data_IF_470914783739
#
_entry.id   IF_470914783739
#
_cell.length_a   1.000
_cell.length_b   1.000
_cell.length_c   1.000
_cell.angle_alpha   90.00
_cell.angle_beta   90.00
_cell.angle_gamma   90.00
#
_symmetry.space_group_name_H-M   'P 1'
#
loop_
_entity.id
_entity.type
_entity.pdbx_description
1 polymer ?
#
# COMPACT_ATOMS: atom_id res chain seq x y z
N UNK A 1 -12.33 11.72 -25.36
CA UNK A 1 -12.59 10.49 -24.58
C UNK A 1 -12.01 10.73 -22.87
N UNK A 2 -12.18 10.82 -22.00
CA UNK A 2 -11.81 10.32 -21.35
C UNK A 2 -11.81 9.11 -20.17
N UNK A 3 -11.03 8.30 -20.35
CA UNK A 3 -10.82 6.67 -20.33
C UNK A 3 -11.87 6.79 -18.86
N UNK A 4 -12.27 6.03 -18.53
CA UNK A 4 -13.56 5.32 -17.58
C UNK A 4 -12.38 4.30 -16.76
N UNK A 5 -11.14 4.39 -17.06
CA UNK A 5 -10.14 3.41 -16.92
C UNK A 5 -9.63 4.43 -15.32
N UNK A 6 -9.55 5.41 -15.36
CA UNK A 6 -8.88 6.27 -14.54
C UNK A 6 -9.38 6.31 -13.10
N UNK A 7 -10.45 5.82 -13.16
CA UNK A 7 -11.57 5.82 -11.80
C UNK A 7 -10.79 4.35 -10.96
N UNK A 8 -10.40 3.27 -11.69
CA UNK A 8 -10.35 1.82 -11.14
C UNK A 8 -8.85 1.74 -10.45
N UNK A 9 -8.00 2.52 -10.98
CA UNK A 9 -6.51 2.59 -10.40
C UNK A 9 -6.42 2.63 -9.36
N UNK A 10 -5.56 1.44 -8.42
CA UNK A 10 -5.26 1.92 -7.03
C UNK A 10 -4.60 3.04 -6.64
N UNK A 11 -4.67 3.54 -5.56
CA UNK A 11 -4.46 4.86 -5.13
C UNK A 11 -3.36 4.42 -3.47
N UNK A 12 -2.16 5.31 -4.15
CA UNK A 12 -1.26 5.02 -2.88
C UNK A 12 -1.75 5.85 -1.60
N UNK A 13 -1.87 5.26 -0.83
CA UNK A 13 -2.54 6.54 0.66
C UNK A 13 -0.66 5.89 1.63
N UNK A 14 0.05 5.11 1.78
CA UNK A 14 1.22 5.40 2.65
C UNK A 14 2.11 4.54 1.95
N UNK A 15 3.65 4.94 2.11
CA UNK A 15 4.25 4.80 1.93
C UNK A 15 5.45 4.81 2.64
N UNK A 16 6.56 3.47 3.13
CA UNK A 16 7.23 3.30 3.79
C UNK A 16 8.12 2.45 3.88
N UNK A 17 9.80 2.84 4.38
CA UNK A 17 10.50 1.45 4.18
C UNK A 17 10.90 0.81 5.47
N UNK A 18 9.71 0.88 6.41
CA UNK A 18 9.94 0.46 7.74
C UNK A 18 8.91 -0.59 7.62
N UNK A 19 9.48 -1.87 8.00
CA UNK A 19 8.50 -3.30 7.93
C UNK A 19 7.59 -2.62 9.27
N UNK A 20 8.20 -2.43 10.14
CA UNK A 20 6.86 -2.43 11.21
C UNK A 20 5.96 -1.29 10.91
N UNK A 21 5.58 -0.18 10.41
CA UNK A 21 4.86 0.39 10.35
C UNK A 21 3.93 0.56 8.76
N UNK A 22 4.77 -0.41 7.69
CA UNK A 22 4.18 -0.97 6.94
C UNK A 22 3.24 -2.05 7.71
N UNK A 23 3.48 -3.13 8.75
CA UNK A 23 2.21 -4.34 9.55
C UNK A 23 1.47 -3.15 10.12
N UNK A 24 1.93 -2.30 11.04
CA UNK A 24 0.38 -1.12 11.54
C UNK A 24 -0.31 -0.89 10.39
N UNK A 25 0.33 -0.31 9.21
CA UNK A 25 -0.48 0.59 8.22
C UNK A 25 -1.45 -0.76 7.60
N UNK A 26 -1.42 -2.02 7.58
CA UNK A 26 -1.92 -2.94 7.19
C UNK A 26 -2.88 -3.34 7.81
N UNK A 27 -2.52 -3.63 9.40
CA UNK A 27 -3.74 -4.34 10.44
C UNK A 27 -4.46 -3.25 10.52
N UNK A 28 -4.47 -1.21 10.33
CA UNK A 28 -5.32 -0.77 10.18
C UNK A 28 -6.15 -0.74 9.41
N UNK A 29 -6.54 -0.74 7.58
CA UNK A 29 -6.92 -0.99 6.80
C UNK A 29 -7.46 -2.62 6.98
N UNK A 30 -7.04 -3.81 7.57
CA UNK A 30 -7.81 -4.81 8.10
C UNK A 30 -9.05 -4.35 8.55
N UNK A 31 -8.50 -3.67 10.02
CA UNK A 31 -9.32 -3.60 10.46
C UNK A 31 -10.72 -2.79 10.57
N UNK A 32 -10.37 -1.93 9.30
CA UNK A 32 -11.33 -1.24 8.62
C UNK A 32 -12.14 -1.70 7.57
N UNK A 33 -11.65 -3.16 7.40
CA UNK A 33 -12.60 -4.38 6.11
C UNK A 33 -12.24 -3.59 4.62
N UNK A 34 -10.59 -2.61 4.75
CA UNK A 34 -10.32 -2.01 3.48
C UNK A 34 -9.37 -2.43 2.73
N UNK A 35 -9.62 -3.14 1.56
CA UNK A 35 -9.08 -3.85 0.80
C UNK A 35 -7.84 -2.91 0.39
N UNK A 36 -6.91 -3.63 0.01
CA UNK A 36 -5.44 -2.89 -0.02
C UNK A 36 -4.41 -3.93 -0.78
N UNK A 37 -3.26 -3.02 -1.20
CA UNK A 37 -1.89 -4.51 -1.70
C UNK A 37 -0.80 -3.25 -1.23
N UNK A 38 0.37 -3.90 -1.16
CA UNK A 38 1.29 -3.34 -1.23
C UNK A 38 2.27 -3.53 -2.18
N UNK A 39 2.66 -2.03 -3.10
CA UNK A 39 3.39 -2.81 -4.06
C UNK A 39 4.94 -2.23 -3.32
N UNK A 40 6.16 -2.64 -4.56
CA UNK A 40 7.22 -2.28 -4.55
C UNK A 40 8.06 -3.50 -3.52
N UNK A 41 7.19 -4.49 -3.00
CA UNK A 41 7.94 -5.61 -2.31
C UNK A 41 7.98 -6.79 -2.98
N UNK A 42 9.46 -6.62 -3.55
CA UNK A 42 9.86 -8.14 -4.24
C UNK A 42 9.60 -9.43 -3.75
N UNK A 43 8.89 -10.38 -4.00
CA UNK A 43 9.05 -11.85 -3.12
C UNK A 43 10.32 -12.28 -3.77
N UNK A 44 10.67 -12.47 -2.23
CA UNK A 44 12.14 -12.90 -1.45
C UNK A 44 12.37 -14.49 -1.93
N UNK A 45 12.44 -14.60 -3.20
CA UNK A 45 11.97 -16.07 -3.46
C UNK A 45 13.15 -16.62 -4.59
N UNK A 46 13.45 -15.65 -5.41
CA UNK A 46 14.49 -15.86 -6.69
C UNK A 46 16.01 -16.07 -6.38
N UNK A 47 16.04 -15.88 -5.14
CA UNK A 47 17.65 -15.61 -4.99
C UNK A 47 17.67 -15.96 -3.20
N UNK A 48 18.23 -16.98 -2.74
CA UNK A 48 18.79 -17.20 -1.20
C UNK A 48 19.80 -16.10 -0.55
N UNK A 49 19.07 -14.79 -0.16
CA UNK A 49 20.09 -13.93 0.57
C UNK A 49 19.67 -12.44 -0.28
N UNK A 50 19.15 -12.19 -1.10
CA UNK A 50 19.13 -10.75 -1.84
C UNK A 50 17.68 -9.85 -1.34
N UNK A 51 17.44 -9.52 -0.75
CA UNK A 51 16.02 -8.51 -1.19
C UNK A 51 16.69 -7.44 -1.71
N UNK A 52 16.38 -7.58 -3.11
CA UNK A 52 16.15 -6.45 -4.01
C UNK A 52 14.94 -5.80 -4.28
N UNK A 53 14.70 -4.89 -3.49
CA UNK A 53 13.89 -3.42 -2.69
C UNK A 53 13.89 -2.80 -4.22
N UNK A 54 12.88 -2.89 -5.13
CA UNK A 54 13.39 -1.53 -6.60
C UNK A 54 12.60 -0.40 -6.20
N UNK A 55 12.06 -0.03 -4.73
CA UNK A 55 11.70 1.23 -4.78
C UNK A 55 11.25 1.38 -2.87
N UNK A 56 10.82 1.96 -2.26
CA UNK A 56 9.79 2.35 -0.77
C UNK A 56 8.77 1.58 -1.17
N UNK A 57 8.24 0.82 -0.12
CA UNK A 57 7.25 0.34 -0.75
C UNK A 57 6.02 0.79 -0.19
N UNK A 58 4.83 0.57 -1.18
CA UNK A 58 3.60 1.13 -1.59
C UNK A 58 2.48 0.74 -0.79
N UNK A 59 1.65 1.27 0.10
CA UNK A 59 0.46 0.57 0.10
C UNK A 59 -0.50 1.32 -0.51
N UNK A 60 -1.75 0.28 -1.35
CA UNK A 60 -2.18 1.20 -2.66
C UNK A 60 -3.82 0.38 -1.83
N UNK A 61 -5.07 1.66 -2.13
CA UNK A 61 -6.24 0.54 -2.03
C UNK A 61 -7.08 1.50 -3.26
N UNK A 62 -8.59 1.18 -3.03
CA UNK A 62 -9.33 0.96 -4.12
C UNK A 62 -9.39 2.98 -4.29
N UNK A 63 -9.75 3.40 -5.52
CA UNK A 63 -10.01 5.03 -5.56
C UNK A 63 -10.66 5.84 -4.00
N UNK A 64 -12.05 4.91 -4.15
CA UNK A 64 -13.05 5.24 -3.20
C UNK A 64 -12.81 4.80 -1.96
N UNK A 65 -11.93 4.32 -1.52
CA UNK A 65 -11.50 3.97 -0.11
C UNK A 65 -10.55 5.00 0.17
N UNK A 66 -9.56 5.94 -0.78
CA UNK A 66 -8.55 6.11 -0.31
C UNK A 66 -8.50 7.49 0.89
N UNK A 67 -9.48 8.42 0.65
CA UNK A 67 -10.19 9.40 0.95
C UNK A 67 -9.75 9.11 2.88
N UNK A 68 -10.98 7.94 3.25
CA UNK A 68 -11.25 6.94 4.84
C UNK A 68 -9.97 6.65 4.46
N UNK A 69 -9.18 5.14 3.72
CA UNK A 69 -7.44 4.99 4.24
C UNK A 69 -6.29 6.32 4.62
N UNK A 70 -6.37 7.24 3.83
CA UNK A 70 -5.11 8.42 4.30
C UNK A 70 -5.62 8.87 6.23
N UNK A 71 -7.26 8.83 6.36
CA UNK A 71 -7.36 9.90 7.85
C UNK A 71 -7.11 8.45 8.83
N UNK A 72 -7.51 7.17 8.84
CA UNK A 72 -6.99 6.33 9.07
C UNK A 72 -5.02 6.60 9.11
N UNK A 73 -4.63 6.45 8.04
CA UNK A 73 -2.91 6.18 8.47
C UNK A 73 -2.31 7.35 8.94
N UNK A 74 -3.17 8.40 8.93
CA UNK A 74 -3.05 9.86 9.33
C UNK A 74 -1.60 10.23 10.53
N UNK A 75 -2.18 9.23 11.43
CA UNK A 75 -1.10 8.91 12.51
C UNK A 75 0.53 8.52 12.57
N UNK A 76 0.24 7.52 11.11
CA UNK A 76 1.57 7.03 10.68
C UNK A 76 2.37 7.68 9.97
N UNK A 77 1.61 8.65 9.60
CA UNK A 77 2.75 9.67 8.39
C UNK A 77 3.80 11.07 9.30
#
# INVERSE_FOLDING_TARGET
MSNEADARQPVTVFKSGDPGLLAVAQSLLESADIEFFVAGEVAGGLFPGAVIRFGVPEVRVAAENADVARELLKELA
#
